data_IF_522774599938
#
_entry.id   IF_522774599938
#
_cell.length_a   1.000
_cell.length_b   1.000
_cell.length_c   1.000
_cell.angle_alpha   90.00
_cell.angle_beta   90.00
_cell.angle_gamma   90.00
#
_symmetry.space_group_name_H-M   'P 1'
#
loop_
_entity.id
_entity.type
_entity.pdbx_description
1 polymer ?
#
# COMPACT_ATOMS: atom_id res chain seq x y z
N UNK A 1 21.04 34.20 28.21
CA UNK A 1 21.25 33.98 26.62
C UNK A 1 19.91 34.74 25.93
N UNK A 2 20.36 35.57 24.84
CA UNK A 2 19.49 36.43 24.24
C UNK A 2 19.14 35.79 22.99
N UNK A 3 17.82 35.41 22.98
CA UNK A 3 16.99 34.78 21.76
C UNK A 3 17.58 35.89 20.88
N UNK A 4 18.07 35.29 19.26
CA UNK A 4 18.60 36.12 18.15
C UNK A 4 17.24 36.19 17.45
N UNK A 5 16.91 37.53 17.09
CA UNK A 5 15.29 38.02 15.98
C UNK A 5 15.35 36.58 15.43
N UNK A 6 16.35 35.90 14.80
CA UNK A 6 16.04 35.16 13.61
C UNK A 6 15.41 33.72 14.23
N UNK A 7 16.03 33.34 15.17
CA UNK A 7 15.58 32.07 16.29
C UNK A 7 13.80 32.28 16.15
N UNK A 8 13.66 33.35 16.63
CA UNK A 8 12.49 34.01 16.98
C UNK A 8 11.06 33.61 15.33
N UNK A 9 12.16 34.26 14.66
CA UNK A 9 11.08 34.65 13.61
C UNK A 9 11.04 32.90 13.25
N UNK A 10 11.73 32.03 12.87
CA UNK A 10 12.12 30.82 13.09
C UNK A 10 10.51 29.76 13.51
N UNK A 11 10.84 30.11 15.00
CA UNK A 11 9.94 29.37 16.04
C UNK A 11 8.93 30.09 15.48
N UNK A 12 8.34 31.40 15.20
CA UNK A 12 7.03 31.92 14.70
C UNK A 12 6.70 31.34 13.46
N UNK A 13 7.30 31.50 12.40
CA UNK A 13 6.83 30.62 11.43
C UNK A 13 6.57 28.96 11.75
N UNK A 14 7.30 28.58 12.25
CA UNK A 14 6.90 26.70 12.67
C UNK A 14 5.73 26.53 13.21
N UNK A 15 5.42 27.43 14.07
CA UNK A 15 4.01 27.55 15.05
C UNK A 15 2.96 28.07 14.23
N UNK A 16 2.65 29.03 13.37
CA UNK A 16 2.08 29.74 12.59
C UNK A 16 1.39 28.74 11.60
N UNK A 17 2.79 27.98 10.87
CA UNK A 17 2.06 26.91 9.97
C UNK A 17 1.20 25.52 10.50
N UNK A 18 1.69 25.08 11.71
CA UNK A 18 0.81 23.80 12.73
C UNK A 18 -0.63 24.90 12.89
N UNK A 19 -0.26 25.85 13.15
CA UNK A 19 -1.58 26.73 13.63
C UNK A 19 -2.52 27.04 12.38
N UNK A 20 -2.31 27.00 11.07
CA UNK A 20 -2.70 27.25 9.90
C UNK A 20 -3.22 25.90 9.41
N UNK A 21 -2.49 24.63 9.60
CA UNK A 21 -2.80 22.99 9.29
C UNK A 21 -4.19 22.37 10.45
N UNK A 22 -4.01 23.13 11.55
CA UNK A 22 -4.76 22.98 12.93
C UNK A 22 -6.15 23.32 12.21
N UNK A 23 -6.00 24.64 11.75
CA UNK A 23 -7.35 25.43 11.58
C UNK A 23 -8.06 24.63 10.29
N UNK A 24 -7.23 24.42 9.17
CA UNK A 24 -7.38 24.01 8.08
C UNK A 24 -8.26 22.55 8.52
N UNK A 25 -7.65 21.25 9.47
CA UNK A 25 -8.26 20.52 9.55
C UNK A 25 -9.28 20.41 10.23
N UNK A 26 -9.97 21.23 11.05
CA UNK A 26 -11.06 21.78 11.67
C UNK A 26 -11.99 22.21 10.57
N UNK A 27 -11.89 23.47 9.62
CA UNK A 27 -12.69 23.54 8.55
C UNK A 27 -12.94 22.06 7.32
N UNK A 28 -12.00 22.21 6.66
CA UNK A 28 -12.30 20.61 5.83
C UNK A 28 -12.85 19.72 6.47
N UNK A 29 -13.78 19.08 5.40
CA UNK A 29 -15.01 18.67 5.40
C UNK A 29 -14.55 17.08 5.02
N UNK A 30 -15.02 15.90 5.78
CA UNK A 30 -14.78 15.21 5.61
C UNK A 30 -15.36 14.46 4.02
N UNK A 31 -14.29 13.87 3.55
CA UNK A 31 -14.85 12.76 2.36
C UNK A 31 -15.08 11.41 2.52
N UNK A 32 -16.16 10.82 2.27
CA UNK A 32 -16.33 10.02 1.85
C UNK A 32 -15.38 8.70 1.56
N UNK A 33 -15.10 9.38 0.05
CA UNK A 33 -14.09 8.16 -0.41
C UNK A 33 -12.35 9.09 -1.09
N UNK A 34 -12.35 8.04 -1.25
CA UNK A 34 -10.45 8.67 -1.63
C UNK A 34 -10.83 8.18 -3.25
N UNK A 35 -10.17 8.95 -4.29
CA UNK A 35 -10.56 7.98 -5.32
C UNK A 35 -9.09 8.04 -5.95
N UNK A 36 -7.89 8.25 -5.12
CA UNK A 36 -6.46 8.04 -5.77
C UNK A 36 -6.63 6.77 -5.31
N UNK A 37 -7.15 6.26 -3.89
CA UNK A 37 -6.67 5.11 -3.32
C UNK A 37 -8.30 4.13 -3.95
N UNK A 38 -9.10 4.56 -4.03
CA UNK A 38 -10.23 3.94 -4.27
C UNK A 38 -10.49 3.18 -3.22
N UNK A 39 -10.57 3.59 -2.14
CA UNK A 39 -11.27 3.12 -0.94
C UNK A 39 -12.21 4.28 0.07
N UNK A 40 -13.13 3.87 0.89
CA UNK A 40 -13.62 4.57 1.47
C UNK A 40 -12.63 4.96 2.52
N UNK A 41 -13.16 6.14 3.35
CA UNK A 41 -12.07 7.05 4.11
C UNK A 41 -12.74 6.78 5.78
N UNK A 42 -12.09 6.86 6.48
CA UNK A 42 -12.61 6.80 8.07
C UNK A 42 -13.37 8.41 8.24
N UNK A 43 -14.62 8.11 9.25
CA UNK A 43 -15.23 8.70 9.76
C UNK A 43 -15.17 9.29 11.09
N UNK A 44 -15.59 10.46 11.48
CA UNK A 44 -15.22 10.68 12.62
C UNK A 44 -15.92 9.65 13.53
N UNK A 45 -15.30 9.52 14.68
CA UNK A 45 -15.42 8.48 15.58
C UNK A 45 -16.90 9.11 16.59
N UNK A 46 -18.12 8.12 16.89
CA UNK A 46 -19.00 8.81 18.01
C UNK A 46 -18.15 8.72 19.68
N UNK A 47 -18.14 9.35 20.37
CA UNK A 47 -17.69 9.78 21.78
C UNK A 47 -18.55 8.58 22.74
N UNK A 48 -18.13 7.49 22.38
CA UNK A 48 -18.75 6.77 23.57
C UNK A 48 -17.76 6.54 24.75
N UNK A 49 -18.38 6.50 26.36
CA UNK A 49 -17.67 6.06 27.09
C UNK A 49 -16.52 4.82 27.20
N UNK A 50 -17.24 3.63 26.67
CA UNK A 50 -16.69 2.51 26.50
C UNK A 50 -15.67 2.46 25.71
N UNK A 51 -15.85 2.84 24.65
CA UNK A 51 -14.65 3.09 23.53
C UNK A 51 -13.67 4.16 23.80
N UNK A 52 -13.67 5.21 24.36
CA UNK A 52 -12.40 6.18 25.35
C UNK A 52 -11.51 4.90 26.14
N UNK A 53 -12.76 4.28 27.30
CA UNK A 53 -12.14 3.23 28.07
C UNK A 53 -11.32 2.16 27.60
N UNK A 54 -11.61 2.02 26.31
CA UNK A 54 -10.74 0.86 25.40
C UNK A 54 -10.11 1.13 25.02
N UNK A 55 -9.61 2.52 24.65
CA UNK A 55 -8.86 3.25 23.49
C UNK A 55 -9.25 2.95 21.98
N UNK A 56 -10.30 2.35 22.01
CA UNK A 56 -10.67 2.56 20.28
C UNK A 56 -11.22 3.58 19.71
N UNK A 57 -11.62 4.56 20.69
CA UNK A 57 -11.90 5.65 20.28
C UNK A 57 -10.57 6.95 19.87
N UNK A 58 -9.22 6.40 20.35
CA UNK A 58 -8.25 7.14 20.39
C UNK A 58 -7.45 6.32 18.43
N UNK A 59 -7.54 5.34 18.58
CA UNK A 59 -7.38 4.27 17.32
C UNK A 59 -8.14 4.94 16.03
N UNK A 60 -9.20 4.92 16.38
CA UNK A 60 -9.92 5.27 15.44
C UNK A 60 -10.05 6.84 14.86
N UNK A 61 -10.15 7.84 15.94
CA UNK A 61 -9.65 9.13 15.87
C UNK A 61 -7.78 9.33 14.82
N UNK A 62 -7.23 8.41 15.30
CA UNK A 62 -5.92 8.45 14.43
C UNK A 62 -5.93 8.43 13.12
N UNK A 63 -6.96 7.40 12.89
CA UNK A 63 -6.86 6.57 11.51
C UNK A 63 -8.08 8.25 10.86
N UNK A 64 -8.79 8.39 11.40
CA UNK A 64 -9.59 9.41 10.82
C UNK A 64 -9.45 10.96 10.63
N UNK A 65 -8.15 11.23 11.85
CA UNK A 65 -7.26 12.27 11.50
C UNK A 65 -6.63 12.01 10.11
N UNK A 66 -5.97 11.11 10.32
CA UNK A 66 -5.32 10.79 9.18
C UNK A 66 -6.22 11.08 7.58
N UNK A 67 -6.71 10.13 7.71
CA UNK A 67 -7.51 10.05 6.39
C UNK A 67 -8.42 11.67 5.80
N UNK A 68 -8.73 12.17 7.12
CA UNK A 68 -9.39 13.73 6.88
C UNK A 68 -8.41 14.86 6.61
N UNK A 69 -6.70 14.64 6.47
CA UNK A 69 -6.21 15.45 7.08
C UNK A 69 -5.98 16.40 5.66
N UNK A 70 -5.85 17.90 5.83
CA UNK A 70 -6.03 19.20 4.95
C UNK A 70 -4.85 18.80 3.76
N UNK A 71 -5.75 18.52 2.72
CA UNK A 71 -4.56 18.53 1.40
C UNK A 71 -3.64 17.27 1.37
N UNK A 72 -4.06 16.20 2.05
CA UNK A 72 -3.27 14.97 2.44
C UNK A 72 -2.67 14.28 0.94
N UNK A 73 -3.51 14.32 -0.07
CA UNK A 73 -3.00 13.74 -1.19
C UNK A 73 -1.67 14.94 -2.02
N UNK A 74 -1.93 15.88 -1.75
CA UNK A 74 -1.13 17.32 -1.96
C UNK A 74 0.80 16.56 -1.44
N UNK A 75 0.56 16.05 0.00
CA UNK A 75 1.63 15.90 0.84
C UNK A 75 1.99 14.68 0.37
N UNK A 76 1.69 13.69 0.21
CA UNK A 76 1.63 12.42 -0.61
C UNK A 76 2.75 12.51 -1.55
N UNK A 77 2.04 13.41 -2.56
CA UNK A 77 2.73 13.43 -4.18
C UNK A 77 3.98 14.04 -3.58
N UNK A 78 4.32 15.12 -2.72
CA UNK A 78 5.04 16.09 -2.11
C UNK A 78 6.31 15.08 -1.85
N UNK A 79 6.02 13.80 -0.90
CA UNK A 79 6.72 12.87 -0.28
C UNK A 79 7.00 12.39 -1.28
N UNK A 80 6.51 12.17 -2.16
CA UNK A 80 6.81 10.84 -3.47
C UNK A 80 8.11 11.58 -4.55
N UNK A 81 7.61 12.69 -4.69
CA UNK A 81 8.55 13.55 -5.82
C UNK A 81 9.93 13.79 -4.84
N UNK A 82 9.81 14.04 -3.43
CA UNK A 82 10.86 14.40 -2.77
C UNK A 82 11.79 13.10 -3.20
N UNK A 83 11.11 11.59 -2.38
CA UNK A 83 11.53 10.43 -2.66
C UNK A 83 12.77 10.46 -4.05
N UNK A 84 11.83 10.55 -5.17
CA UNK A 84 12.20 10.20 -6.50
C UNK A 84 13.09 11.03 -6.61
N UNK A 85 13.10 12.20 -6.97
CA UNK A 85 14.07 13.36 -7.53
C UNK A 85 14.96 14.45 -6.66
N UNK A 86 14.39 14.45 -5.69
CA UNK A 86 15.37 15.38 -4.19
C UNK A 86 16.32 14.25 -4.06
N UNK A 87 15.93 13.03 -3.18
CA UNK A 87 16.51 12.01 -2.93
C UNK A 87 17.24 10.88 -3.61
N UNK A 88 17.24 11.06 -4.90
CA UNK A 88 17.40 9.58 -5.86
C UNK A 88 17.07 8.52 -5.30
N UNK A 89 15.32 8.25 -4.80
CA UNK A 89 15.40 7.02 -4.16
C UNK A 89 14.99 5.98 -5.59
N UNK A 90 15.15 4.80 -5.64
CA UNK A 90 15.09 3.74 -6.72
C UNK A 90 13.34 3.28 -6.62
N UNK A 91 12.86 3.57 -5.11
CA UNK A 91 11.31 2.90 -5.11
C UNK A 91 11.13 4.27 -4.13
N UNK A 92 9.67 4.41 -3.83
CA UNK A 92 8.89 4.98 -2.92
C UNK A 92 7.01 3.77 -2.60
N UNK A 93 7.64 3.42 -1.40
CA UNK A 93 6.90 2.28 -0.82
C UNK A 93 7.25 0.93 -1.81
N UNK A 94 8.06 0.75 -2.24
CA UNK A 94 8.20 -0.60 -3.03
C UNK A 94 7.60 0.04 -4.76
N UNK A 95 7.13 1.00 -5.04
CA UNK A 95 6.63 1.20 -6.46
C UNK A 95 7.98 2.27 -6.81
N UNK A 96 8.33 1.82 -7.86
CA UNK A 96 9.15 2.43 -9.24
C UNK A 96 8.49 2.78 -10.53
N UNK A 97 8.73 3.79 -10.95
CA UNK A 97 8.64 4.44 -12.51
C UNK A 97 9.80 4.22 -13.34
N UNK A 98 9.09 3.43 -14.51
CA UNK A 98 9.96 3.45 -15.48
C UNK A 98 9.37 3.49 -16.75
N UNK A 99 10.27 4.69 -18.01
CA UNK A 99 9.10 4.40 -18.96
C UNK A 99 7.72 4.78 -19.18
N UNK A 100 7.55 5.66 -17.97
CA UNK A 100 6.17 5.93 -17.69
C UNK A 100 4.87 5.27 -17.23
N UNK A 101 5.67 4.08 -16.84
CA UNK A 101 4.89 2.92 -16.25
C UNK A 101 5.49 2.85 -14.35
N UNK A 102 4.18 2.38 -13.21
CA UNK A 102 4.33 2.38 -12.50
C UNK A 102 4.61 0.72 -12.18
N UNK A 103 5.39 0.71 -11.28
CA UNK A 103 5.35 -1.22 -11.49
C UNK A 103 5.54 -1.29 -9.64
N UNK A 104 5.64 -2.32 -9.12
CA UNK A 104 5.70 -2.87 -7.88
C UNK A 104 6.56 -3.62 -7.79
N UNK A 105 7.75 -3.49 -6.91
CA UNK A 105 8.80 -4.14 -6.60
C UNK A 105 8.40 -5.50 -5.69
N UNK A 106 8.46 -6.76 -6.27
CA UNK A 106 7.66 -8.04 -5.37
C UNK A 106 9.23 -8.71 -5.37
N UNK A 107 10.23 -8.96 -4.63
CA UNK A 107 10.95 -9.54 -4.00
C UNK A 107 11.76 -9.42 -2.35
N UNK A 108 12.21 -10.77 -2.52
CA UNK A 108 12.05 -12.02 -2.92
C UNK A 108 10.57 -12.20 -3.01
N UNK A 109 10.72 -13.72 -3.34
CA UNK A 109 9.78 -14.38 -4.18
C UNK A 109 9.43 -15.71 -2.41
N UNK A 110 8.42 -15.27 -2.16
CA UNK A 110 7.48 -15.29 -0.90
C UNK A 110 7.05 -17.15 -0.98
N UNK A 111 7.62 -18.41 -1.12
CA UNK A 111 7.64 -19.57 -1.25
C UNK A 111 6.29 -20.00 -0.28
N UNK A 112 6.72 -19.88 0.80
CA UNK A 112 5.38 -19.99 1.65
C UNK A 112 3.72 -19.44 1.67
N UNK A 113 4.30 -17.95 0.88
CA UNK A 113 2.40 -17.84 0.58
C UNK A 113 2.39 -18.70 -0.54
N UNK A 114 3.40 -18.47 -1.72
CA UNK A 114 2.62 -19.37 -2.92
C UNK A 114 2.02 -20.50 -2.25
N UNK A 115 3.07 -21.46 -1.29
CA UNK A 115 2.38 -23.03 -1.10
C UNK A 115 1.10 -23.13 -0.34
N UNK A 116 1.53 -21.69 0.46
CA UNK A 116 -0.05 -21.86 1.10
C UNK A 116 -1.42 -21.53 0.39
N UNK A 117 -1.12 -20.29 -1.07
CA UNK A 117 -1.99 -20.49 -2.12
C UNK A 117 -2.65 -21.91 -2.66
N UNK A 118 -1.44 -22.23 -3.56
CA UNK A 118 -1.49 -23.59 -4.00
C UNK A 118 -2.28 -24.75 -3.19
N UNK A 119 -2.43 -24.79 -1.52
CA UNK A 119 -2.65 -25.46 -0.71
C UNK A 119 -4.28 -25.53 -0.85
N UNK A 120 -4.81 -24.04 -0.80
CA UNK A 120 -5.78 -23.54 -0.71
C UNK A 120 -6.56 -23.70 -2.27
N UNK A 121 -5.84 -23.66 -3.82
CA UNK A 121 -6.66 -24.01 -5.19
C UNK A 121 -6.54 -25.76 -4.89
N UNK A 122 -5.88 -26.48 -3.97
CA UNK A 122 -5.94 -27.97 -3.63
C UNK A 122 -7.14 -28.53 -2.90
N UNK A 123 -7.31 -27.99 -1.93
CA UNK A 123 -9.04 -27.50 -1.27
C UNK A 123 -10.04 -27.38 -1.81
N UNK A 124 -10.16 -26.47 -2.44
CA UNK A 124 -11.45 -26.33 -3.46
C UNK A 124 -11.70 -27.15 -4.86
N UNK A 125 -10.34 -27.75 -5.23
CA UNK A 125 -10.26 -28.93 -6.07
C UNK A 125 -10.81 -30.18 -5.47
N UNK A 126 -10.47 -30.50 -4.16
CA UNK A 126 -11.17 -31.55 -3.52
C UNK A 126 -11.93 -31.72 -3.51
N UNK A 127 -12.81 -30.81 -2.83
CA UNK A 127 -13.88 -30.40 -1.84
C UNK A 127 -14.87 -30.59 -3.11
N UNK A 128 -14.76 -30.11 -4.23
CA UNK A 128 -15.81 -29.56 -5.42
C UNK A 128 -15.74 -30.17 -6.54
N UNK A 129 -14.34 -30.52 -7.18
CA UNK A 129 -14.17 -30.55 -8.20
C UNK A 129 -13.77 -31.97 -8.71
N UNK A 130 -12.98 -32.62 -7.77
CA UNK A 130 -12.50 -34.20 -8.29
C UNK A 130 -13.31 -35.30 -8.36
N UNK A 131 -14.24 -35.09 -7.77
CA UNK A 131 -15.03 -36.06 -8.31
C UNK A 131 -16.62 -35.68 -8.78
N UNK A 132 -16.42 -34.79 -10.09
CA UNK A 132 -17.02 -34.30 -10.92
C UNK A 132 -16.50 -34.49 -12.66
N UNK A 133 -16.28 -34.29 -13.96
CA UNK A 133 -16.48 -34.41 -15.05
C UNK A 133 -16.02 -33.11 -15.37
N UNK A 134 -15.45 -32.21 -14.56
CA UNK A 134 -14.61 -30.83 -14.65
C UNK A 134 -13.27 -31.40 -15.02
N UNK A 135 -13.12 -30.50 -16.22
CA UNK A 135 -11.45 -30.33 -16.64
C UNK A 135 -10.80 -28.95 -16.27
N UNK A 136 -10.08 -29.08 -15.29
CA UNK A 136 -9.34 -27.56 -14.57
C UNK A 136 -8.12 -27.30 -15.42
N UNK A 137 -7.77 -26.15 -15.60
CA UNK A 137 -6.89 -25.11 -16.53
C UNK A 137 -5.95 -24.26 -15.40
N UNK A 138 -4.91 -24.31 -15.89
CA UNK A 138 -3.89 -23.52 -15.31
C UNK A 138 -2.89 -22.05 -15.81
N UNK A 139 -2.82 -21.04 -15.86
CA UNK A 139 -2.46 -20.50 -16.44
C UNK A 139 -2.08 -19.33 -15.63
N UNK A 140 -0.99 -19.10 -15.84
CA UNK A 140 0.42 -18.05 -14.70
C UNK A 140 0.78 -17.11 -15.81
N UNK A 141 0.15 -15.72 -15.38
CA UNK A 141 0.50 -14.25 -15.66
C UNK A 141 1.19 -13.50 -14.92
N UNK A 142 2.42 -13.46 -15.11
CA UNK A 142 3.27 -12.91 -14.64
C UNK A 142 2.89 -10.96 -14.47
N UNK A 143 3.27 -10.43 -13.22
CA UNK A 143 3.16 -8.91 -12.91
C UNK A 143 4.32 -8.45 -13.91
N UNK A 144 4.13 -6.83 -14.04
CA UNK A 144 4.61 -5.82 -14.86
C UNK A 144 6.48 -6.23 -14.54
N UNK A 145 7.05 -6.47 -12.99
CA UNK A 145 7.95 -6.71 -12.87
C UNK A 145 9.64 -7.57 -13.56
N UNK A 146 8.39 -8.86 -14.16
CA UNK A 146 8.79 -9.76 -15.00
C UNK A 146 9.53 -8.96 -15.96
N UNK A 147 8.74 -8.24 -16.88
CA UNK A 147 9.34 -7.80 -17.77
C UNK A 147 10.16 -6.42 -17.67
N UNK A 148 10.22 -5.54 -16.97
CA UNK A 148 10.73 -4.56 -16.46
C UNK A 148 11.82 -4.27 -15.36
N UNK A 149 11.87 -5.31 -14.27
CA UNK A 149 12.83 -5.29 -13.14
C UNK A 149 14.65 -5.11 -13.55
N UNK A 150 14.43 -6.36 -13.84
CA UNK A 150 16.20 -6.68 -14.65
C UNK A 150 16.81 -5.29 -15.57
N UNK A 151 15.79 -5.20 -16.59
CA UNK A 151 16.50 -4.44 -17.94
C UNK A 151 16.62 -2.92 -16.91
N UNK A 152 16.11 -2.60 -15.62
CA UNK A 152 16.36 -1.34 -15.26
C UNK A 152 17.14 -1.53 -14.01
N UNK A 153 17.52 -2.52 -13.60
CA UNK A 153 18.75 -2.35 -12.03
C UNK A 153 17.83 -2.31 -11.24
N UNK A 154 16.75 -2.74 -11.45
CA UNK A 154 15.54 -3.58 -9.83
C UNK A 154 15.89 -4.89 -9.71
N UNK A 155 15.67 -5.12 -8.32
CA UNK A 155 15.57 -6.82 -8.28
C UNK A 155 14.32 -7.66 -8.72
N UNK A 156 14.62 -8.09 -8.98
CA UNK A 156 13.56 -9.56 -9.78
C UNK A 156 13.29 -10.86 -9.19
N UNK A 157 12.41 -11.34 -9.07
CA UNK A 157 11.85 -12.30 -8.63
C UNK A 157 12.50 -13.28 -8.90
N UNK A 158 12.43 -14.71 -8.05
CA UNK A 158 12.51 -16.09 -9.02
C UNK A 158 11.50 -16.54 -9.63
N UNK A 159 10.91 -16.06 -10.59
CA UNK A 159 9.30 -15.98 -11.60
C UNK A 159 9.49 -17.82 -11.67
N UNK A 160 10.89 -18.18 -12.16
CA UNK A 160 10.76 -19.62 -12.60
C UNK A 160 10.53 -20.59 -11.36
N UNK A 161 11.27 -19.93 -10.49
CA UNK A 161 10.61 -21.27 -9.07
C UNK A 161 9.11 -20.64 -8.97
N UNK A 162 8.85 -19.36 -8.99
CA UNK A 162 7.30 -19.42 -9.03
C UNK A 162 6.57 -19.96 -9.56
N UNK A 163 6.77 -20.08 -10.68
CA UNK A 163 5.69 -21.24 -12.04
C UNK A 163 5.67 -22.11 -11.48
N UNK A 164 6.81 -23.20 -11.20
CA UNK A 164 7.47 -24.11 -11.04
C UNK A 164 6.76 -24.85 -9.26
N UNK A 165 6.75 -23.86 -8.36
CA UNK A 165 6.03 -23.96 -7.20
C UNK A 165 4.23 -23.95 -7.24
N UNK A 166 3.47 -22.93 -8.12
CA UNK A 166 2.46 -22.86 -8.53
C UNK A 166 1.67 -24.80 -9.09
N UNK A 167 2.75 -24.55 -10.21
CA UNK A 167 2.26 -25.71 -11.30
C UNK A 167 2.33 -27.13 -10.27
N UNK A 168 3.48 -27.40 -9.45
CA UNK A 168 3.70 -28.49 -8.39
C UNK A 168 2.85 -28.98 -7.64
N UNK A 169 2.30 -27.36 -6.84
CA UNK A 169 1.21 -27.11 -5.85
C UNK A 169 -0.31 -27.98 -7.02
N UNK A 170 -0.59 -27.44 -7.64
CA UNK A 170 -1.87 -27.77 -9.05
C UNK A 170 -1.68 -28.47 -9.54
N UNK A 171 -1.26 -29.88 -9.59
CA UNK A 171 -0.92 -31.16 -10.29
C UNK A 171 -2.40 -31.24 -10.92
N UNK A 172 -3.08 -31.27 -10.52
CA UNK A 172 -4.40 -31.47 -10.73
C UNK A 172 -5.07 -30.63 -11.33
N UNK A 173 -4.54 -29.75 -12.47
CA UNK A 173 -4.76 -28.30 -13.56
C UNK A 173 -3.53 -28.88 -14.42
N UNK A 174 -4.49 -28.79 -15.74
CA UNK A 174 -3.57 -28.56 -17.15
C UNK A 174 -2.98 -27.49 -17.51
N UNK A 175 -2.17 -27.15 -17.76
CA UNK A 175 -1.49 -25.69 -17.49
C UNK A 175 -1.53 -25.44 -19.05
N UNK A 176 -1.96 -24.00 -19.70
CA UNK A 176 -2.22 -23.57 -20.83
C UNK A 176 -1.71 -22.28 -20.60
#
# INVERSE_FOLDING_TARGET
MKIKKTNLIIVATVVLFWLLLSFAAWINPAEDISLSERRLLQQAPKLELSSVASGQFMRDFEDYAKDQFPARDTFRMFKALSRYYVLSQADNNDIYIVDGYAAKLEFPLKENSVNKAAAKFRAIYEEHMKDTNCKVYLSVIPDKNYYLASKNGYPMMDYEGLFSLIREGTDFAEYI
#
